data_IF_025385764732
#
_entry.id   IF_025385764732
#
_cell.length_a   1.000
_cell.length_b   1.000
_cell.length_c   1.000
_cell.angle_alpha   90.00
_cell.angle_beta   90.00
_cell.angle_gamma   90.00
#
_symmetry.space_group_name_H-M   'P 1'
#
loop_
_entity.id
_entity.type
_entity.pdbx_description
1 polymer ?
#
# COMPACT_ATOMS: atom_id res chain seq x y z
N UNK A 1 -14.80 30.28 18.00
CA UNK A 1 -15.32 29.32 17.82
C UNK A 1 -15.86 28.68 16.71
N UNK A 2 -15.86 27.85 16.01
CA UNK A 2 -16.35 26.63 14.69
C UNK A 2 -15.56 27.85 13.61
N UNK A 3 -14.57 26.80 13.08
CA UNK A 3 -14.84 27.17 11.18
C UNK A 3 -15.38 25.99 10.36
N UNK A 4 -16.19 26.38 9.70
CA UNK A 4 -16.90 25.84 8.76
C UNK A 4 -16.29 25.28 7.85
N UNK A 5 -16.43 23.98 7.47
CA UNK A 5 -16.36 22.98 5.81
C UNK A 5 -16.62 23.87 4.71
N UNK A 6 -15.50 24.15 3.98
CA UNK A 6 -16.05 24.38 2.72
C UNK A 6 -14.70 23.22 1.83
N UNK A 7 -15.49 21.78 1.08
CA UNK A 7 -15.42 21.50 -0.19
C UNK A 7 -14.46 21.50 -1.48
N UNK A 8 -13.81 20.57 -1.30
CA UNK A 8 -12.49 20.03 -2.08
C UNK A 8 -13.12 19.46 -3.09
N UNK A 9 -14.19 19.01 -3.61
CA UNK A 9 -14.75 18.05 -4.34
C UNK A 9 -15.64 18.82 -5.55
N UNK A 10 -15.61 20.33 -5.83
CA UNK A 10 -16.27 21.28 -6.66
C UNK A 10 -14.99 21.59 -7.89
N UNK A 11 -13.85 21.44 -7.46
CA UNK A 11 -12.79 21.98 -8.36
C UNK A 11 -12.37 20.81 -9.15
N UNK A 12 -12.51 19.69 -9.19
CA UNK A 12 -12.26 18.39 -10.13
C UNK A 12 -13.22 18.21 -11.38
N UNK A 13 -14.22 18.50 -10.68
CA UNK A 13 -15.52 18.34 -11.55
C UNK A 13 -15.88 19.50 -13.32
N UNK A 14 -14.78 20.45 -12.28
CA UNK A 14 -15.02 21.85 -13.49
C UNK A 14 -13.90 21.84 -14.60
N UNK A 15 -12.94 20.71 -14.52
CA UNK A 15 -11.94 20.66 -15.67
C UNK A 15 -12.05 19.64 -16.69
N UNK A 16 -12.62 18.44 -15.99
CA UNK A 16 -13.07 16.95 -16.80
C UNK A 16 -14.17 17.61 -18.12
N UNK A 17 -14.48 18.74 -17.93
CA UNK A 17 -15.65 19.70 -19.43
C UNK A 17 -14.58 20.10 -20.37
N UNK A 18 -13.90 20.28 -20.21
CA UNK A 18 -12.81 20.97 -21.29
C UNK A 18 -12.23 20.52 -22.63
N UNK A 19 -12.56 19.09 -22.64
CA UNK A 19 -11.63 18.36 -23.76
C UNK A 19 -13.25 17.33 -24.30
N UNK A 20 -14.35 17.45 -23.99
CA UNK A 20 -14.98 16.50 -25.20
C UNK A 20 -15.68 17.92 -26.10
N UNK A 21 -15.41 17.49 -27.22
CA UNK A 21 -16.21 18.23 -28.46
C UNK A 21 -14.61 19.22 -28.98
N UNK A 22 -14.03 18.48 -29.19
CA UNK A 22 -13.17 19.32 -30.44
C UNK A 22 -13.51 18.57 -31.74
N UNK A 23 -14.57 19.41 -32.19
CA UNK A 23 -14.94 19.08 -33.90
C UNK A 23 -13.65 19.93 -34.42
N UNK A 24 -13.34 19.09 -35.49
CA UNK A 24 -11.86 19.49 -35.98
C UNK A 24 -12.71 20.73 -37.20
N UNK A 25 -13.95 20.68 -37.85
CA UNK A 25 -14.54 21.82 -38.68
C UNK A 25 -14.18 23.42 -38.05
N UNK A 26 -14.63 23.62 -36.65
CA UNK A 26 -15.00 25.02 -36.00
C UNK A 26 -13.62 25.54 -35.50
N UNK A 27 -12.48 24.93 -36.10
CA UNK A 27 -11.62 26.01 -35.86
C UNK A 27 -10.74 26.71 -36.08
N UNK A 28 -10.95 26.77 -37.53
CA UNK A 28 -10.00 27.43 -38.85
C UNK A 28 -10.63 28.72 -39.17
N UNK A 29 -11.51 29.43 -38.24
CA UNK A 29 -12.29 31.12 -38.30
C UNK A 29 -11.79 32.02 -37.81
N UNK A 30 -10.34 31.99 -37.21
CA UNK A 30 -10.07 33.27 -36.33
C UNK A 30 -9.14 33.17 -36.32
N UNK A 31 -7.59 34.29 -36.90
CA UNK A 31 -6.76 34.60 -36.55
C UNK A 31 -6.20 35.91 -36.17
N UNK A 32 -5.13 36.46 -35.28
CA UNK A 32 -4.56 37.63 -34.83
C UNK A 32 -4.86 37.98 -33.70
N UNK A 33 -4.00 38.84 -32.44
CA UNK A 33 -2.86 39.26 -32.74
C UNK A 33 -2.14 39.13 -31.34
N UNK A 34 -0.99 39.17 -31.34
CA UNK A 34 0.26 39.56 -30.15
C UNK A 34 0.12 39.85 -28.62
N UNK A 35 0.99 39.59 -28.24
CA UNK A 35 2.40 39.53 -27.82
C UNK A 35 2.93 39.87 -26.46
N UNK A 36 4.25 39.52 -26.50
CA UNK A 36 5.48 39.70 -25.23
C UNK A 36 5.03 40.14 -23.63
N UNK A 37 5.84 39.66 -22.76
CA UNK A 37 7.00 39.19 -22.85
C UNK A 37 8.18 39.84 -21.13
N UNK A 38 9.02 38.50 -20.81
CA UNK A 38 9.58 39.67 -19.83
C UNK A 38 9.83 39.23 -18.17
N UNK A 39 10.46 37.83 -17.53
CA UNK A 39 11.58 37.94 -16.74
C UNK A 39 11.46 38.96 -15.89
N UNK A 40 12.65 38.79 -14.44
CA UNK A 40 13.48 38.20 -13.98
C UNK A 40 13.71 38.22 -12.41
N UNK A 41 14.31 36.96 -11.93
CA UNK A 41 15.41 37.21 -10.42
C UNK A 41 15.74 37.85 -9.55
N UNK A 42 16.27 37.54 -8.09
CA UNK A 42 16.93 36.72 -8.31
C UNK A 42 17.19 36.93 -6.35
N UNK A 43 17.97 35.46 -6.00
CA UNK A 43 18.84 35.06 -5.19
C UNK A 43 18.73 36.27 -3.46
N UNK A 44 19.87 36.05 -2.42
CA UNK A 44 20.24 34.74 -2.12
C UNK A 44 21.15 34.59 -0.55
N UNK A 45 21.21 33.62 0.32
CA UNK A 45 22.35 33.49 1.21
C UNK A 45 22.09 34.23 2.22
N UNK A 46 22.28 33.64 3.73
CA UNK A 46 23.43 33.11 4.82
C UNK A 46 23.85 34.05 5.62
N UNK A 47 23.97 33.80 7.22
CA UNK A 47 24.87 32.98 7.96
C UNK A 47 24.41 32.38 9.52
N UNK A 48 24.86 31.63 10.05
CA UNK A 48 25.10 31.11 11.46
C UNK A 48 25.51 32.17 13.07
N UNK A 49 24.66 31.25 14.12
CA UNK A 49 25.22 31.37 15.15
C UNK A 49 24.77 30.20 15.87
N UNK A 50 26.12 29.92 17.28
CA UNK A 50 25.94 28.71 18.22
C UNK A 50 25.71 29.85 19.54
N UNK A 51 25.65 28.33 20.61
CA UNK A 51 25.68 28.46 21.52
C UNK A 51 25.19 26.71 22.47
N UNK A 52 26.27 26.59 23.30
CA UNK A 52 26.83 25.29 23.73
C UNK A 52 25.31 24.96 25.02
N UNK A 53 25.63 23.41 25.32
CA UNK A 53 25.13 23.10 26.31
C UNK A 53 25.23 21.81 26.64
N UNK A 54 26.31 20.94 27.43
CA UNK A 54 26.70 20.03 28.58
C UNK A 54 25.62 18.73 28.98
N UNK A 55 25.86 17.60 29.11
CA UNK A 55 26.30 16.56 29.38
C UNK A 55 25.25 15.72 30.77
N UNK A 56 26.14 14.33 30.62
CA UNK A 56 25.07 13.03 30.85
C UNK A 56 25.09 12.89 32.21
N UNK A 57 24.64 11.66 32.55
CA UNK A 57 25.17 10.31 32.81
C UNK A 57 23.86 9.34 32.90
N UNK A 58 24.12 7.60 32.63
CA UNK A 58 23.56 6.70 33.02
C UNK A 58 23.69 6.05 34.09
N UNK A 59 23.15 4.92 34.46
CA UNK A 59 22.96 4.06 35.64
C UNK A 59 22.66 2.72 35.06
N UNK A 60 24.12 2.12 35.63
CA UNK A 60 23.58 0.46 34.96
C UNK A 60 24.31 -0.45 36.36
N UNK A 61 23.11 -0.79 37.45
CA UNK A 61 23.36 -1.62 38.55
C UNK A 61 22.61 -1.73 38.96
N UNK A 62 21.56 -3.02 38.61
CA UNK A 62 20.97 -3.57 39.39
C UNK A 62 20.89 -5.12 38.87
N UNK A 63 21.38 -6.01 39.23
CA UNK A 63 21.15 -7.48 39.20
C UNK A 63 22.48 -8.55 39.42
N UNK A 64 21.57 -8.59 40.85
CA UNK A 64 22.16 -9.94 41.63
C UNK A 64 20.97 -10.25 42.53
N UNK A 65 19.92 -10.22 42.28
CA UNK A 65 19.13 -11.09 43.25
C UNK A 65 16.93 -11.89 42.77
N UNK A 66 17.51 -11.63 41.82
CA UNK A 66 16.23 -12.19 40.71
C UNK A 66 16.55 -13.73 39.87
N UNK A 67 17.55 -13.97 39.92
CA UNK A 67 18.20 -15.27 38.64
C UNK A 67 17.52 -16.81 39.38
N UNK A 68 17.06 -16.68 40.94
CA UNK A 68 16.31 -18.01 40.99
C UNK A 68 15.13 -18.85 41.15
N UNK A 69 14.33 -17.96 41.10
CA UNK A 69 12.67 -17.95 40.91
C UNK A 69 12.33 -18.26 39.40
N UNK A 70 13.41 -17.69 38.73
CA UNK A 70 12.96 -17.89 37.08
C UNK A 70 13.30 -18.94 36.12
N UNK A 71 13.96 -19.91 36.96
CA UNK A 71 14.29 -21.06 36.13
C UNK A 71 13.31 -22.49 36.31
N UNK A 72 13.14 -22.33 38.35
CA UNK A 72 11.54 -23.43 38.20
C UNK A 72 10.45 -23.38 37.60
N UNK A 73 10.00 -22.08 37.00
CA UNK A 73 8.55 -21.34 36.16
C UNK A 73 9.53 -21.97 34.63
N UNK A 74 10.54 -21.68 34.43
CA UNK A 74 10.61 -21.58 32.80
C UNK A 74 10.75 -23.32 32.79
N UNK A 75 11.14 -24.58 33.87
CA UNK A 75 11.17 -25.99 33.50
C UNK A 75 9.92 -26.66 34.06
N UNK A 76 9.24 -26.34 34.44
CA UNK A 76 7.51 -26.25 34.51
C UNK A 76 7.09 -26.05 33.50
N UNK A 77 7.11 -24.56 32.38
CA UNK A 77 6.43 -24.56 31.31
C UNK A 77 7.38 -25.69 30.37
N UNK A 78 8.30 -26.02 30.28
CA UNK A 78 8.90 -27.00 29.10
C UNK A 78 8.36 -28.48 29.44
N UNK A 79 8.44 -29.08 30.80
CA UNK A 79 8.14 -30.12 31.28
C UNK A 79 6.43 -30.47 30.73
N UNK A 80 5.52 -29.33 31.23
CA UNK A 80 4.01 -29.52 30.58
C UNK A 80 4.36 -29.30 29.12
N UNK A 81 4.95 -29.02 28.53
CA UNK A 81 5.21 -28.94 27.33
C UNK A 81 5.82 -30.38 26.61
N UNK A 82 6.21 -30.83 27.06
CA UNK A 82 7.11 -32.43 27.15
C UNK A 82 5.67 -33.32 27.27
N UNK A 83 4.99 -33.22 28.19
CA UNK A 83 4.10 -34.49 28.81
C UNK A 83 2.72 -34.15 27.53
N UNK A 84 2.45 -33.03 26.88
CA UNK A 84 2.03 -33.05 25.72
C UNK A 84 2.20 -33.46 24.18
N UNK A 85 3.95 -33.95 24.01
CA UNK A 85 3.71 -34.46 22.80
C UNK A 85 3.60 -36.28 23.17
N UNK A 86 3.57 -36.58 23.82
CA UNK A 86 3.21 -37.93 23.50
C UNK A 86 1.58 -38.66 23.22
N UNK A 87 0.71 -37.32 23.16
CA UNK A 87 -0.93 -37.99 22.80
C UNK A 87 -1.19 -36.88 21.71
N UNK A 88 -0.12 -37.08 20.08
CA UNK A 88 -0.35 -36.31 18.76
C UNK A 88 0.68 -37.07 17.67
N UNK A 89 0.88 -38.38 17.92
CA UNK A 89 1.14 -38.91 16.70
C UNK A 89 -0.47 -39.87 16.11
N UNK A 90 -1.16 -38.75 15.19
CA UNK A 90 -1.66 -39.59 14.33
C UNK A 90 -1.32 -38.75 13.16
N UNK A 91 -0.60 -39.53 12.82
CA UNK A 91 -0.43 -39.41 11.29
C UNK A 91 -1.59 -38.95 10.07
N UNK A 92 -1.00 -37.36 9.54
CA UNK A 92 -1.76 -36.92 8.56
C UNK A 92 -1.03 -36.81 7.20
N UNK A 93 -0.80 -38.49 6.84
CA UNK A 93 -0.39 -37.78 5.72
C UNK A 93 -2.13 -38.77 4.97
N UNK A 94 -2.18 -36.87 4.28
CA UNK A 94 -3.62 -37.00 3.66
C UNK A 94 -3.28 -35.80 2.74
N UNK A 95 -2.93 -36.16 1.17
CA UNK A 95 -2.71 -34.98 0.34
C UNK A 95 -3.85 -34.35 -0.06
N UNK A 96 -3.93 -33.10 0.82
CA UNK A 96 -5.33 -32.49 0.86
C UNK A 96 -4.81 -31.56 -0.26
N UNK A 97 -6.02 -31.03 -1.11
CA UNK A 97 -6.20 -30.02 -2.13
C UNK A 97 -6.31 -28.91 -1.46
N UNK A 98 -4.96 -27.47 -1.80
CA UNK A 98 -5.11 -26.67 -1.83
C UNK A 98 -6.95 -25.98 -1.72
N UNK A 99 -7.43 -25.40 -1.04
CA UNK A 99 -8.86 -24.43 -0.77
C UNK A 99 -8.14 -23.49 -2.09
N UNK A 100 -8.87 -23.38 -3.12
CA UNK A 100 -8.64 -22.16 -4.41
C UNK A 100 -9.70 -21.68 -4.26
N UNK A 101 -10.98 -21.72 -3.90
CA UNK A 101 -12.10 -20.68 -3.72
C UNK A 101 -12.55 -20.70 -2.46
N UNK A 102 -12.65 -19.36 -1.91
CA UNK A 102 -12.63 -18.79 -0.69
C UNK A 102 -14.57 -17.83 -0.51
N UNK A 103 -15.20 -18.75 -0.23
CA UNK A 103 -16.51 -18.41 0.40
C UNK A 103 -16.31 -18.08 2.10
N UNK A 104 -16.74 -17.05 2.04
CA UNK A 104 -16.99 -16.44 4.10
C UNK A 104 -17.99 -17.22 4.53
N UNK A 105 -18.89 -17.12 4.37
CA UNK A 105 -20.21 -18.45 5.52
C UNK A 105 -19.23 -19.68 5.18
N UNK A 106 -18.86 -20.29 4.74
CA UNK A 106 -18.38 -21.72 4.74
C UNK A 106 -16.93 -21.92 5.38
N UNK A 107 -16.14 -20.84 5.74
CA UNK A 107 -14.73 -20.71 5.81
C UNK A 107 -14.49 -20.24 6.94
N UNK A 108 -15.18 -19.46 7.36
CA UNK A 108 -15.05 -18.52 8.25
C UNK A 108 -15.79 -18.88 9.39
N UNK A 109 -15.24 -19.95 10.69
CA UNK A 109 -15.23 -20.47 11.45
C UNK A 109 -15.32 -19.40 12.73
N UNK A 110 -16.33 -19.56 13.26
CA UNK A 110 -16.22 -18.37 14.74
C UNK A 110 -15.13 -18.93 15.98
N UNK A 111 -15.36 -20.23 16.58
CA UNK A 111 -14.40 -20.85 17.59
C UNK A 111 -13.16 -20.57 16.85
N UNK A 112 -11.90 -20.71 17.92
CA UNK A 112 -10.35 -20.45 17.05
C UNK A 112 -10.06 -21.94 16.99
N UNK A 113 -10.92 -23.05 18.05
CA UNK A 113 -10.41 -24.33 17.92
C UNK A 113 -10.51 -24.93 16.47
N UNK A 114 -11.69 -24.73 16.05
CA UNK A 114 -12.21 -25.60 14.96
C UNK A 114 -12.01 -24.40 13.23
N UNK A 115 -11.12 -23.20 13.66
CA UNK A 115 -10.76 -22.97 12.27
C UNK A 115 -9.95 -23.61 11.56
N UNK A 116 -9.92 -23.17 9.78
CA UNK A 116 -9.32 -24.00 8.92
C UNK A 116 -8.25 -23.41 9.21
N UNK A 117 -7.05 -23.93 9.33
CA UNK A 117 -5.33 -23.43 9.26
C UNK A 117 -5.29 -22.73 7.84
N UNK A 118 -4.60 -21.32 8.53
CA UNK A 118 -4.47 -20.11 7.16
C UNK A 118 -4.03 -21.54 5.55
N UNK A 119 -2.67 -21.83 5.99
CA UNK A 119 -1.92 -22.92 5.08
C UNK A 119 -2.93 -23.51 4.39
N UNK A 120 -3.60 -23.94 4.23
CA UNK A 120 -4.89 -24.62 4.02
C UNK A 120 -5.53 -24.09 2.83
N UNK A 121 -5.71 -22.78 2.42
CA UNK A 121 -5.61 -22.14 1.76
C UNK A 121 -4.68 -21.97 0.68
N UNK A 122 -5.22 -21.72 -0.50
CA UNK A 122 -3.93 -21.26 -1.62
C UNK A 122 -3.46 -20.20 -1.10
N UNK A 123 -2.28 -19.72 -1.83
CA UNK A 123 -1.69 -18.54 -1.15
C UNK A 123 -2.26 -17.16 -2.00
N UNK A 124 -2.95 -16.71 -2.79
CA UNK A 124 -3.73 -16.08 -3.56
C UNK A 124 -4.75 -15.49 -2.96
N UNK A 125 -5.41 -16.22 -2.14
CA UNK A 125 -6.84 -16.60 -1.58
C UNK A 125 -6.99 -16.09 -0.02
N UNK A 126 -5.25 -16.45 0.15
CA UNK A 126 -4.86 -15.83 1.87
C UNK A 126 -5.37 -14.57 2.59
N UNK A 127 -4.75 -14.13 1.65
CA UNK A 127 -5.49 -12.23 2.09
C UNK A 127 -6.51 -12.14 2.14
N UNK A 128 -7.64 -12.57 1.45
CA UNK A 128 -9.08 -12.67 1.43
C UNK A 128 -9.92 -13.42 2.58
N UNK A 129 -9.19 -14.69 3.16
CA UNK A 129 -9.64 -15.51 4.53
C UNK A 129 -8.94 -14.34 5.40
N UNK A 130 -7.66 -13.81 6.10
CA UNK A 130 -7.19 -12.64 6.81
C UNK A 130 -8.32 -11.48 6.78
N UNK A 131 -8.78 -11.13 5.78
CA UNK A 131 -9.84 -9.72 5.91
C UNK A 131 -10.68 -10.15 5.95
N UNK A 132 -11.54 -11.26 6.10
CA UNK A 132 -12.76 -12.12 6.66
C UNK A 132 -12.94 -12.09 8.34
N UNK A 133 -11.41 -12.88 8.51
CA UNK A 133 -11.54 -12.81 9.97
C UNK A 133 -11.28 -11.42 10.40
N UNK A 134 -10.81 -10.20 9.93
CA UNK A 134 -10.20 -9.21 11.02
C UNK A 134 -11.80 -8.42 10.73
N UNK A 135 -12.23 -8.54 9.57
CA UNK A 135 -13.89 -8.01 9.82
C UNK A 135 -14.59 -8.51 11.23
N UNK A 136 -14.79 -9.94 11.20
CA UNK A 136 -15.34 -10.19 12.16
C UNK A 136 -14.74 -9.93 13.72
N UNK A 137 -13.63 -10.36 13.81
CA UNK A 137 -12.73 -9.91 15.09
C UNK A 137 -12.39 -11.16 15.76
N UNK A 138 -11.78 -10.81 16.94
CA UNK A 138 -11.31 -11.85 17.59
C UNK A 138 -12.59 -12.84 18.50
N UNK A 139 -12.74 -13.64 18.79
CA UNK A 139 -13.66 -14.70 19.40
C UNK A 139 -13.83 -14.40 20.67
N UNK A 140 -14.78 -13.66 21.67
CA UNK A 140 -14.43 -13.42 22.63
C UNK A 140 -16.04 -13.66 23.48
N UNK A 141 -16.31 -14.83 23.66
CA UNK A 141 -17.64 -14.92 24.53
C UNK A 141 -17.80 -14.30 26.01
N UNK A 142 -18.17 -13.39 26.13
CA UNK A 142 -18.64 -12.48 27.37
C UNK A 142 -19.80 -13.53 27.63
N UNK A 143 -19.85 -13.25 28.72
CA UNK A 143 -20.97 -13.94 29.68
C UNK A 143 -21.20 -15.24 29.63
N UNK A 144 -20.65 -16.26 29.57
CA UNK A 144 -19.82 -17.46 28.83
C UNK A 144 -19.84 -18.08 30.66
N UNK A 145 -20.73 -19.32 30.93
CA UNK A 145 -20.06 -20.26 32.00
C UNK A 145 -19.02 -20.59 31.89
N UNK A 146 -17.41 -20.31 32.23
CA UNK A 146 -16.45 -20.89 31.86
C UNK A 146 -16.02 -22.33 32.64
N UNK A 147 -15.94 -23.41 31.96
CA UNK A 147 -15.77 -24.90 32.99
C UNK A 147 -14.72 -24.94 34.18
N UNK A 148 -14.74 -25.22 35.26
CA UNK A 148 -13.65 -25.38 36.33
C UNK A 148 -12.76 -26.57 35.50
N UNK A 149 -11.56 -26.40 35.98
CA UNK A 149 -10.39 -27.87 36.17
C UNK A 149 -10.69 -28.48 36.98
N UNK A 150 -10.20 -29.37 37.47
CA UNK A 150 -9.87 -30.52 38.69
C UNK A 150 -9.56 -29.73 39.90
N UNK A 151 -8.64 -28.29 39.52
CA UNK A 151 -8.04 -27.97 40.46
C UNK A 151 -9.01 -26.27 40.84
N UNK A 152 -10.52 -26.28 40.43
CA UNK A 152 -11.69 -25.42 40.68
C UNK A 152 -11.23 -24.33 40.31
N UNK A 153 -10.12 -23.80 38.98
CA UNK A 153 -9.39 -22.72 38.33
C UNK A 153 -10.41 -22.66 36.93
N UNK A 154 -10.82 -21.82 36.68
CA UNK A 154 -11.30 -21.46 35.24
C UNK A 154 -11.27 -20.53 34.39
N UNK A 155 -11.04 -20.10 33.05
CA UNK A 155 -10.79 -18.94 32.52
C UNK A 155 -11.55 -17.25 32.97
N UNK A 156 -10.85 -16.88 33.04
CA UNK A 156 -11.22 -15.60 33.74
C UNK A 156 -11.79 -14.51 32.40
N UNK A 157 -13.11 -13.99 32.77
CA UNK A 157 -13.59 -13.09 31.32
C UNK A 157 -12.77 -12.20 31.53
N UNK A 158 -12.30 -11.15 32.39
CA UNK A 158 -11.40 -10.13 32.73
C UNK A 158 -9.85 -10.52 32.03
N UNK A 159 -9.53 -11.48 31.26
CA UNK A 159 -8.31 -11.43 30.75
C UNK A 159 -8.78 -11.13 28.96
N UNK A 160 -10.47 -11.27 28.37
CA UNK A 160 -10.51 -11.06 27.05
C UNK A 160 -10.86 -9.39 27.45
N UNK A 161 -11.10 -8.89 28.47
CA UNK A 161 -11.37 -7.25 28.05
C UNK A 161 -9.99 -6.87 28.37
N UNK A 162 -9.03 -7.24 29.12
CA UNK A 162 -7.31 -6.82 29.41
C UNK A 162 -6.66 -6.56 28.17
N UNK A 163 -6.95 -7.73 27.09
CA UNK A 163 -5.82 -8.78 26.08
C UNK A 163 -7.15 -8.23 25.26
N UNK A 164 -6.78 -7.66 24.34
CA UNK A 164 -7.32 -7.29 22.78
C UNK A 164 -7.16 -8.48 21.84
N UNK A 165 -6.22 -9.32 22.11
CA UNK A 165 -5.43 -10.12 20.87
C UNK A 165 -6.16 -11.52 21.59
N UNK A 166 -6.57 -11.43 22.61
CA UNK A 166 -7.14 -12.91 23.02
C UNK A 166 -8.58 -13.72 22.81
N UNK A 167 -8.34 -14.44 22.52
CA UNK A 167 -9.49 -15.75 22.39
C UNK A 167 -9.51 -16.80 23.00
N UNK A 168 -11.17 -16.82 23.29
CA UNK A 168 -11.18 -18.00 23.63
C UNK A 168 -11.97 -19.04 23.11
N UNK A 169 -11.95 -20.28 23.25
CA UNK A 169 -12.41 -21.52 22.02
C UNK A 169 -13.50 -22.45 23.49
N UNK A 170 -14.70 -22.18 23.04
CA UNK A 170 -15.47 -22.85 24.09
C UNK A 170 -15.67 -24.05 23.55
N UNK A 171 -15.72 -24.84 22.56
CA UNK A 171 -15.45 -26.37 21.98
C UNK A 171 -14.40 -26.99 23.07
N UNK A 172 -12.76 -26.54 23.04
CA UNK A 172 -12.19 -27.06 23.55
C UNK A 172 -11.47 -26.54 24.96
N UNK A 173 -12.46 -25.48 25.60
CA UNK A 173 -12.23 -24.73 26.77
C UNK A 173 -10.54 -24.11 26.90
N UNK A 174 -10.17 -23.56 25.99
CA UNK A 174 -8.91 -23.49 25.88
C UNK A 174 -8.77 -21.67 24.91
N UNK A 175 -7.86 -21.13 25.28
CA UNK A 175 -7.55 -19.32 24.99
C UNK A 175 -6.26 -19.53 23.95
N UNK A 176 -6.88 -18.98 22.35
CA UNK A 176 -5.86 -18.79 21.79
C UNK A 176 -5.44 -17.16 21.44
N UNK A 177 -4.53 -17.01 20.53
CA UNK A 177 -4.25 -15.63 20.13
C UNK A 177 -4.57 -15.32 18.21
N UNK A 178 -4.93 -14.44 18.05
CA UNK A 178 -5.85 -14.29 17.27
C UNK A 178 -5.08 -13.82 16.60
N UNK A 179 -3.92 -12.42 16.57
CA UNK A 179 -2.88 -12.19 15.34
C UNK A 179 -2.06 -13.46 15.48
N UNK A 180 -1.40 -14.38 16.24
CA UNK A 180 -0.65 -15.28 16.10
C UNK A 180 -1.13 -16.38 14.97
N UNK A 181 -2.68 -16.48 15.25
CA UNK A 181 -3.35 -17.62 13.89
C UNK A 181 -3.59 -16.97 13.00
N UNK A 182 -3.64 -15.90 12.28
CA UNK A 182 -3.83 -15.13 10.94
C UNK A 182 -2.32 -14.72 10.69
N UNK A 183 -1.54 -14.45 11.33
CA UNK A 183 0.35 -14.11 10.79
C UNK A 183 1.45 -14.90 11.18
N UNK A 184 0.68 -16.33 11.61
CA UNK A 184 2.04 -17.65 12.11
C UNK A 184 2.70 -16.62 11.25
N UNK A 185 4.01 -16.63 12.16
CA UNK A 185 5.45 -16.46 11.78
C UNK A 185 6.60 -17.73 12.32
N UNK A 186 6.94 -18.07 11.82
CA UNK A 186 8.18 -19.00 12.23
C UNK A 186 8.71 -18.75 13.19
N UNK A 187 8.82 -19.17 14.36
CA UNK A 187 9.74 -19.12 15.53
C UNK A 187 11.65 -18.71 15.35
N UNK A 188 12.07 -17.85 15.48
CA UNK A 188 13.16 -17.77 15.25
C UNK A 188 14.06 -18.47 16.41
N UNK A 189 13.58 -19.31 17.50
CA UNK A 189 14.12 -20.17 18.46
C UNK A 189 13.34 -20.95 19.04
N UNK A 190 13.69 -22.29 18.99
CA UNK A 190 12.87 -23.56 19.14
C UNK A 190 12.05 -23.82 20.39
N UNK A 191 12.38 -22.60 21.30
CA UNK A 191 11.94 -22.77 22.49
C UNK A 191 11.17 -22.07 23.39
N UNK A 192 9.64 -21.36 22.54
CA UNK A 192 8.66 -20.65 23.00
C UNK A 192 7.73 -21.74 22.24
N UNK A 193 6.48 -21.48 22.94
CA UNK A 193 5.21 -21.97 23.29
C UNK A 193 4.38 -21.66 22.11
N UNK A 194 4.94 -21.33 20.72
CA UNK A 194 4.17 -20.77 19.87
C UNK A 194 2.90 -21.37 19.40
N UNK A 195 3.03 -22.81 19.47
CA UNK A 195 1.57 -23.89 19.02
C UNK A 195 0.61 -23.75 20.05
N UNK A 196 1.19 -22.97 21.44
CA UNK A 196 0.16 -23.32 22.42
C UNK A 196 -0.81 -22.42 22.10
N UNK A 197 -0.73 -21.06 22.11
CA UNK A 197 -1.68 -20.17 21.36
C UNK A 197 -2.39 -19.94 20.42
N UNK A 198 -1.83 -21.24 18.66
CA UNK A 198 -2.06 -21.15 18.10
C UNK A 198 -2.91 -22.59 17.68
N UNK A 199 -2.30 -23.60 17.82
CA UNK A 199 -3.08 -25.02 17.30
C UNK A 199 -3.95 -25.77 18.71
N UNK A 200 -2.75 -26.09 19.69
CA UNK A 200 -3.09 -26.36 20.66
C UNK A 200 -3.90 -25.93 22.01
N UNK A 201 -4.44 -24.62 22.01
CA UNK A 201 -4.67 -23.80 22.88
C UNK A 201 -4.07 -23.89 24.44
N UNK A 202 -4.31 -22.75 25.11
CA UNK A 202 -3.77 -22.73 26.54
C UNK A 202 -4.64 -22.79 27.52
N UNK A 203 -4.32 -23.87 28.29
CA UNK A 203 -5.61 -24.20 29.38
C UNK A 203 -4.73 -24.30 30.69
N UNK A 204 -3.62 -24.12 30.65
CA UNK A 204 -2.77 -24.11 32.34
C UNK A 204 -3.47 -22.62 32.93
N UNK A 205 -4.50 -22.73 33.66
CA UNK A 205 -5.50 -21.01 34.09
C UNK A 205 -4.15 -20.70 35.21
N UNK A 206 -3.62 -21.37 36.04
CA UNK A 206 -2.95 -21.31 37.13
C UNK A 206 -1.52 -20.55 36.96
N UNK A 207 -1.21 -20.56 35.41
CA UNK A 207 -0.16 -19.44 35.00
C UNK A 207 -0.47 -18.81 34.17
N UNK A 208 -1.66 -18.30 33.70
CA UNK A 208 -1.90 -17.44 32.95
C UNK A 208 -1.76 -16.12 33.25
N UNK A 209 -0.96 -15.71 34.91
CA UNK A 209 -0.67 -14.56 35.08
C UNK A 209 0.77 -14.51 34.40
N UNK A 210 1.75 -15.14 34.59
CA UNK A 210 3.06 -15.51 33.82
C UNK A 210 3.19 -15.74 32.56
N UNK A 211 1.61 -16.04 31.58
CA UNK A 211 2.21 -16.96 30.15
C UNK A 211 1.75 -16.08 29.57
N UNK A 212 0.54 -15.01 29.73
CA UNK A 212 0.06 -14.03 28.88
C UNK A 212 1.26 -13.16 28.98
N UNK A 213 2.14 -12.28 29.74
CA UNK A 213 2.83 -11.24 29.47
C UNK A 213 3.77 -11.86 28.66
N UNK A 214 4.89 -13.44 28.72
CA UNK A 214 4.99 -13.85 27.93
C UNK A 214 5.63 -14.51 26.46
N UNK A 215 4.02 -14.65 26.31
CA UNK A 215 3.25 -14.47 25.10
C UNK A 215 3.66 -13.20 24.40
N UNK A 216 2.56 -12.26 24.67
CA UNK A 216 2.97 -10.86 24.20
C UNK A 216 4.34 -10.34 24.34
N UNK A 217 5.58 -11.14 25.55
CA UNK A 217 6.98 -10.76 25.13
C UNK A 217 7.44 -9.13 25.10
N UNK A 218 8.82 -9.56 24.49
CA UNK A 218 9.73 -8.31 24.19
C UNK A 218 9.05 -7.46 22.31
N UNK A 219 9.77 -6.69 22.25
CA UNK A 219 9.31 -6.21 20.54
C UNK A 219 8.88 -6.98 19.82
N UNK A 220 10.36 -8.18 19.53
CA UNK A 220 10.54 -8.63 18.35
C UNK A 220 9.90 -10.09 19.14
N UNK A 221 9.45 -10.13 19.56
CA UNK A 221 8.58 -12.31 19.98
C UNK A 221 7.48 -12.21 18.55
N UNK A 222 7.49 -13.34 18.42
CA UNK A 222 6.27 -13.50 17.97
C UNK A 222 5.10 -13.09 18.08
N UNK A 223 4.65 -12.56 18.88
CA UNK A 223 3.78 -11.57 18.95
C UNK A 223 3.13 -10.40 18.46
N UNK A 224 4.19 -9.64 18.71
CA UNK A 224 4.83 -8.05 18.36
C UNK A 224 4.83 -8.49 17.19
N UNK A 225 5.39 -9.39 16.65
CA UNK A 225 5.66 -9.51 14.91
C UNK A 225 4.40 -9.69 13.95
N UNK A 226 3.94 -11.04 14.48
CA UNK A 226 2.11 -10.89 14.46
C UNK A 226 1.23 -9.93 14.35
N UNK A 227 1.49 -8.90 14.98
CA UNK A 227 0.74 -7.68 15.56
C UNK A 227 1.35 -6.49 14.05
N UNK A 228 2.07 -6.47 13.94
CA UNK A 228 3.13 -5.68 13.32
C UNK A 228 2.64 -5.81 11.50
N UNK A 229 2.91 -7.37 11.30
CA UNK A 229 1.96 -7.43 10.04
C UNK A 229 0.91 -7.26 10.44
N UNK A 230 -0.31 -7.65 10.90
CA UNK A 230 -1.76 -7.64 11.04
C UNK A 230 -1.88 -5.80 10.74
N UNK A 231 -0.98 -4.93 11.11
CA UNK A 231 -1.19 -3.58 11.02
C UNK A 231 -0.64 -3.27 9.36
N UNK A 232 0.54 -3.77 8.97
CA UNK A 232 1.05 -3.62 7.98
C UNK A 232 0.14 -3.75 6.74
N UNK A 233 -0.77 -4.63 6.88
CA UNK A 233 -1.53 -5.45 6.21
C UNK A 233 -3.07 -4.57 5.98
N UNK A 234 -3.33 -3.84 7.15
CA UNK A 234 -4.78 -3.38 7.27
C UNK A 234 -4.46 -1.88 6.12
N UNK A 235 -2.72 -1.77 6.72
CA UNK A 235 -2.63 -0.75 5.74
C UNK A 235 -2.45 -0.74 3.92
N UNK A 236 -3.85 -0.82 3.44
CA UNK A 236 -3.97 -0.85 2.06
C UNK A 236 -3.61 -0.18 1.12
N UNK A 237 -3.22 1.02 1.53
CA UNK A 237 -2.44 2.43 0.56
C UNK A 237 -0.49 1.79 0.38
N UNK A 238 -0.13 1.59 1.80
CA UNK A 238 1.34 1.23 1.43
C UNK A 238 1.39 -0.03 1.01
N UNK A 239 0.71 -0.57 0.15
CA UNK A 239 0.54 -2.01 -0.45
C UNK A 239 1.11 -1.95 -1.82
N UNK A 240 2.04 -2.39 -2.35
CA UNK A 240 3.06 -2.96 -3.48
C UNK A 240 2.32 -2.79 -5.13
N UNK A 241 0.75 -3.43 -5.15
CA UNK A 241 -0.26 -3.31 -5.82
C UNK A 241 -1.22 -2.28 -6.09
N UNK A 242 -1.46 -1.80 -4.80
CA UNK A 242 -2.16 -0.39 -4.72
C UNK A 242 -1.33 0.76 -5.09
N UNK A 243 0.10 1.07 -5.07
CA UNK A 243 1.01 1.76 -5.33
C UNK A 243 1.37 1.54 -6.77
N UNK A 244 1.50 0.47 -7.56
CA UNK A 244 1.92 0.15 -8.98
C UNK A 244 0.71 0.84 -9.76
N UNK A 245 -0.72 0.35 -9.27
CA UNK A 245 -1.96 0.66 -10.36
C UNK A 245 -2.19 2.17 -9.83
N UNK A 246 -1.76 3.13 -9.09
CA UNK A 246 -1.77 4.32 -8.45
C UNK A 246 -0.46 5.17 -9.56
N UNK A 247 0.72 4.43 -9.83
CA UNK A 247 2.23 4.80 -10.73
C UNK A 247 1.46 4.87 -11.87
N UNK A 248 0.92 3.62 -12.41
CA UNK A 248 0.55 3.20 -13.91
C UNK A 248 -0.60 4.40 -14.29
N UNK A 249 -1.50 4.82 -13.28
CA UNK A 249 -2.53 5.86 -14.06
C UNK A 249 -2.02 7.68 -14.50
N UNK A 250 -1.10 7.42 -13.48
CA UNK A 250 -0.26 8.73 -12.83
C UNK A 250 0.56 8.62 -14.22
N UNK A 251 1.45 7.81 -14.55
CA UNK A 251 2.18 7.72 -15.91
C UNK A 251 1.79 7.71 -17.18
N UNK A 252 0.30 6.84 -17.39
CA UNK A 252 -0.77 7.33 -18.06
C UNK A 252 -1.24 8.66 -18.73
N UNK A 253 -2.00 9.30 -17.78
CA UNK A 253 -2.23 10.47 -17.79
C UNK A 253 -1.22 11.88 -18.00
N UNK A 254 0.26 11.57 -17.85
CA UNK A 254 1.78 12.54 -18.58
C UNK A 254 1.88 12.15 -19.54
N UNK A 255 1.90 10.50 -20.09
CA UNK A 255 1.53 10.39 -21.20
C UNK A 255 0.69 11.03 -22.44
N UNK A 256 -0.63 11.01 -22.32
CA UNK A 256 -1.47 11.68 -22.79
C UNK A 256 -1.71 13.11 -22.84
N UNK A 257 -1.01 13.77 -21.66
CA UNK A 257 -0.62 15.62 -22.00
C UNK A 257 0.77 15.74 -22.71
N UNK A 258 1.50 14.76 -22.61
CA UNK A 258 2.38 14.88 -23.77
C UNK A 258 2.09 14.47 -24.98
N UNK A 259 1.42 13.59 -25.45
CA UNK A 259 0.87 13.19 -26.64
C UNK A 259 -0.07 14.49 -27.26
N UNK A 260 -0.74 14.73 -26.45
CA UNK A 260 -1.82 15.88 -27.02
C UNK A 260 -1.31 17.28 -27.34
N UNK A 261 0.11 17.24 -26.44
CA UNK A 261 0.61 18.75 -26.45
C UNK A 261 1.41 18.53 -27.56
N UNK A 262 2.32 17.61 -28.25
CA UNK A 262 2.93 17.15 -29.50
C UNK A 262 1.55 17.36 -30.32
N UNK A 263 0.43 17.03 -30.71
CA UNK A 263 -0.41 16.91 -31.39
C UNK A 263 -0.83 18.05 -32.01
N UNK A 264 -1.12 18.64 -31.23
CA UNK A 264 -1.75 20.46 -30.86
C UNK A 264 -0.80 21.36 -31.76
N UNK A 265 0.89 21.05 -30.99
CA UNK A 265 1.85 21.91 -31.93
C UNK A 265 1.98 21.67 -33.24
N UNK A 266 1.96 19.96 -33.75
CA UNK A 266 1.67 19.68 -34.87
C UNK A 266 0.78 20.07 -35.84
N UNK A 267 -0.35 20.11 -35.19
CA UNK A 267 -1.59 20.90 -36.04
C UNK A 267 -1.53 22.10 -36.30
N UNK A 268 -1.03 22.75 -35.21
CA UNK A 268 -0.73 24.65 -35.63
C UNK A 268 0.14 24.42 -37.09
N UNK A 269 1.67 23.83 -36.95
CA UNK A 269 2.12 24.05 -37.88
C UNK A 269 1.67 23.12 -39.09
N UNK A 270 1.52 22.53 -39.44
CA UNK A 270 0.53 21.97 -39.95
C UNK A 270 -0.73 22.80 -41.03
N UNK A 271 -1.09 23.63 -40.15
CA UNK A 271 -2.87 24.33 -40.86
C UNK A 271 -1.38 25.73 -41.08
N UNK A 272 -0.33 26.35 -40.55
CA UNK A 272 0.21 27.61 -41.24
C UNK A 272 1.20 26.82 -42.20
N UNK A 273 1.38 26.16 -42.58
CA UNK A 273 2.51 25.62 -43.87
C UNK A 273 3.76 25.94 -43.34
N UNK A 274 3.90 25.77 -42.03
CA UNK A 274 5.17 25.90 -41.28
C UNK A 274 6.35 24.78 -41.48
N UNK A 275 7.46 24.74 -41.47
CA UNK A 275 8.17 23.70 -41.18
C UNK A 275 8.36 23.20 -39.73
N UNK A 276 8.67 21.48 -39.50
CA UNK A 276 8.56 21.42 -38.17
C UNK A 276 10.08 21.16 -37.63
N UNK A 277 11.09 21.05 -38.54
CA UNK A 277 12.50 20.69 -37.87
C UNK A 277 13.16 22.42 -38.26
N UNK A 278 14.17 22.32 -37.60
CA UNK A 278 15.67 23.49 -37.41
C UNK A 278 16.55 22.51 -38.42
N UNK A 279 16.98 23.41 -38.72
CA UNK A 279 18.61 22.99 -39.04
C UNK A 279 19.46 22.23 -38.07
N UNK A 280 19.63 23.21 -37.14
CA UNK A 280 20.00 22.40 -35.86
C UNK A 280 18.95 22.30 -34.42
N UNK A 281 18.61 20.75 -33.95
CA UNK A 281 18.25 20.75 -33.11
C UNK A 281 18.62 21.09 -31.67
N UNK A 282 20.20 20.58 -32.10
CA UNK A 282 20.80 20.71 -30.17
C UNK A 282 20.45 21.65 -29.33
N UNK A 283 20.65 21.26 -28.05
CA UNK A 283 20.57 22.20 -26.83
C UNK A 283 21.03 23.30 -26.58
N UNK A 284 22.16 23.08 -27.32
CA UNK A 284 22.69 24.99 -27.81
C UNK A 284 22.68 25.77 -28.53
N UNK A 285 21.58 25.25 -29.85
CA UNK A 285 21.28 26.26 -30.89
C UNK A 285 20.26 27.16 -30.18
N UNK A 286 20.27 28.75 -30.55
CA UNK A 286 19.85 29.37 -30.10
C UNK A 286 17.76 29.44 -31.30
N UNK A 287 17.64 28.33 -32.36
CA UNK A 287 16.40 28.25 -33.02
C UNK A 287 16.59 26.03 -33.32
N UNK A 288 15.91 25.57 -32.44
CA UNK A 288 15.84 24.29 -32.53
C UNK A 288 14.59 23.78 -33.28
N UNK A 289 14.33 25.12 -34.78
CA UNK A 289 13.24 24.50 -34.85
C UNK A 289 11.51 24.50 -34.19
N UNK A 290 11.00 24.88 -35.13
CA UNK A 290 9.68 25.58 -34.94
C UNK A 290 8.90 24.08 -34.01
N UNK A 291 9.04 23.68 -33.92
CA UNK A 291 8.17 22.36 -33.06
C UNK A 291 9.07 22.33 -31.54
N UNK A 292 10.09 22.37 -31.71
CA UNK A 292 10.63 22.29 -30.29
C UNK A 292 10.57 23.58 -29.84
N UNK A 293 10.97 25.08 -30.69
CA UNK A 293 10.62 26.13 -29.58
C UNK A 293 9.34 26.53 -29.49
N UNK A 294 8.20 25.95 -30.40
CA UNK A 294 6.35 26.02 -30.10
C UNK A 294 6.06 25.30 -28.50
N UNK A 295 6.97 23.87 -28.52
CA UNK A 295 6.89 23.43 -27.29
C UNK A 295 7.05 24.06 -26.04
N UNK A 296 8.38 24.57 -26.13
CA UNK A 296 9.47 25.20 -25.28
C UNK A 296 8.67 26.35 -24.53
N UNK A 297 7.94 27.42 -25.65
CA UNK A 297 6.76 28.35 -25.52
C UNK A 297 5.62 27.49 -24.30
N UNK A 298 5.44 26.81 -25.14
CA UNK A 298 4.02 26.16 -24.54
C UNK A 298 3.99 25.27 -23.07
N UNK A 299 5.13 25.04 -22.68
CA UNK A 299 5.79 24.30 -21.60
C UNK A 299 5.67 26.03 -20.59
N UNK A 300 6.11 27.06 -20.63
CA UNK A 300 6.69 28.07 -20.06
C UNK A 300 4.90 28.63 -19.15
N UNK A 301 4.04 28.42 -20.19
CA UNK A 301 2.10 28.83 -20.07
C UNK A 301 1.45 27.57 -19.30
N UNK A 302 1.75 26.40 -19.68
CA UNK A 302 1.21 24.88 -18.78
C UNK A 302 1.99 24.64 -18.13
N UNK A 303 2.09 24.78 -16.96
CA UNK A 303 2.48 23.51 -15.60
C UNK A 303 2.48 21.87 -15.87
N UNK A 304 1.10 21.44 -16.33
CA UNK A 304 1.18 20.26 -16.32
C UNK A 304 1.83 19.84 -17.52
N UNK A 305 2.13 20.23 -18.64
CA UNK A 305 3.09 20.29 -20.11
C UNK A 305 4.37 20.57 -19.84
N UNK A 306 4.82 21.53 -18.50
CA UNK A 306 6.14 21.41 -18.30
C UNK A 306 6.29 20.38 -17.36
N UNK A 307 5.83 20.10 -16.57
CA UNK A 307 6.05 18.77 -15.50
C UNK A 307 6.21 17.35 -16.27
N UNK A 308 5.04 17.73 -17.09
CA UNK A 308 4.84 16.05 -17.91
C UNK A 308 6.28 15.93 -19.17
N UNK A 309 6.95 16.62 -19.26
CA UNK A 309 8.12 16.85 -20.42
C UNK A 309 9.09 16.85 -19.33
N UNK A 310 9.24 17.72 -18.37
CA UNK A 310 10.50 18.00 -18.03
C UNK A 310 11.21 17.34 -16.42
N UNK A 311 9.99 17.15 -15.43
CA UNK A 311 10.42 16.19 -13.91
C UNK A 311 9.89 14.93 -14.40
N UNK A 312 9.27 14.62 -15.11
CA UNK A 312 8.78 13.00 -14.81
C UNK A 312 8.49 12.35 -16.26
N UNK A 313 9.61 12.99 -17.24
CA UNK A 313 9.91 12.24 -18.43
C UNK A 313 10.59 11.23 -18.96
N UNK A 314 10.49 10.13 -18.71
CA UNK A 314 11.57 8.77 -19.57
C UNK A 314 11.82 9.89 -21.13
N UNK A 315 12.98 9.25 -20.98
CA UNK A 315 14.04 10.00 -22.25
C UNK A 315 13.32 8.98 -23.49
N UNK A 316 12.32 7.58 -23.23
CA UNK A 316 12.04 7.27 -24.58
C UNK A 316 10.59 7.67 -25.04
N UNK A 317 9.91 8.85 -23.92
CA UNK A 317 8.84 9.21 -23.78
C UNK A 317 8.56 10.29 -24.35
N UNK A 318 9.54 11.29 -24.75
CA UNK A 318 9.40 12.55 -24.92
C UNK A 318 8.37 13.58 -25.97
N UNK A 319 8.65 12.70 -26.97
CA UNK A 319 7.65 13.24 -27.69
C UNK A 319 8.39 13.99 -29.22
N UNK A 320 9.32 13.93 -28.85
CA UNK A 320 10.42 14.94 -29.81
C UNK A 320 10.67 14.68 -30.53
N UNK A 321 10.95 13.67 -30.78
CA UNK A 321 12.18 12.67 -31.60
C UNK A 321 11.34 13.20 -33.02
N UNK A 322 12.75 12.89 -33.69
CA UNK A 322 12.32 12.81 -35.63
C UNK A 322 11.52 12.25 -36.26
N UNK A 323 11.63 10.94 -35.50
CA UNK A 323 10.42 9.51 -35.95
C UNK A 323 9.20 10.08 -35.45
N UNK A 324 8.36 10.41 -33.97
CA UNK A 324 7.43 11.00 -33.72
C UNK A 324 7.07 11.80 -34.25
N UNK A 325 7.90 12.96 -34.66
CA UNK A 325 7.03 14.34 -35.44
C UNK A 325 6.49 13.88 -36.87
N UNK A 326 7.31 13.18 -37.49
CA UNK A 326 6.66 12.14 -38.73
C UNK A 326 5.35 11.60 -38.59
N UNK A 327 5.81 10.25 -37.72
CA UNK A 327 4.27 9.68 -37.14
C UNK A 327 3.21 10.70 -36.90
N UNK A 328 3.19 12.04 -36.05
CA UNK A 328 2.22 12.61 -35.93
C UNK A 328 1.90 13.49 -37.25
N UNK A 329 2.74 13.64 -38.08
CA UNK A 329 2.33 14.43 -39.60
C UNK A 329 1.96 13.40 -40.38
N UNK A 330 2.17 12.27 -40.24
CA UNK A 330 1.46 10.89 -41.05
C UNK A 330 0.14 10.99 -40.63
N UNK A 331 -0.66 10.98 -39.61
CA UNK A 331 -1.52 10.66 -38.85
C UNK A 331 -2.27 11.56 -39.43
N UNK A 332 -2.03 13.40 -39.35
CA UNK A 332 -2.20 13.76 -39.62
C UNK A 332 -2.84 14.42 -40.69
N UNK A 333 -1.90 14.04 -41.76
CA UNK A 333 -2.53 13.60 -43.09
C UNK A 333 -3.05 12.34 -43.46
N UNK A 334 -3.52 11.70 -42.89
CA UNK A 334 -4.12 10.54 -43.36
C UNK A 334 -5.68 10.84 -42.88
N UNK A 335 -5.91 11.37 -42.17
CA UNK A 335 -6.67 12.56 -41.15
C UNK A 335 -7.85 13.31 -41.77
N UNK A 336 -6.84 14.35 -42.18
CA UNK A 336 -7.24 14.95 -43.30
C UNK A 336 -7.60 14.60 -45.06
N UNK A 337 -7.33 13.82 -45.40
CA UNK A 337 -7.53 13.04 -46.34
C UNK A 337 -8.80 12.39 -46.32
N UNK A 338 -8.96 11.57 -44.74
CA UNK A 338 -10.25 11.13 -44.93
C UNK A 338 -11.70 12.37 -44.89
N UNK A 339 -11.11 13.73 -44.55
CA UNK A 339 -11.93 14.40 -44.25
C UNK A 339 -12.26 14.91 -45.62
N UNK A 340 -11.57 14.96 -46.20
CA UNK A 340 -11.37 15.57 -47.98
C UNK A 340 -12.34 14.65 -48.46
N UNK A 341 -12.50 13.28 -48.66
CA UNK A 341 -12.41 12.20 -49.75
C UNK A 341 -14.18 12.26 -48.66
N UNK A 342 -14.67 12.67 -47.95
CA UNK A 342 -16.12 12.69 -46.94
C UNK A 342 -16.94 13.89 -47.70
N UNK A 343 -15.89 15.26 -47.54
CA UNK A 343 -16.49 16.05 -48.26
C UNK A 343 -16.69 16.34 -49.88
N UNK A 344 -16.15 15.17 -50.32
CA UNK A 344 -15.83 15.40 -51.82
C UNK A 344 -17.33 14.46 -52.54
N UNK A 345 -17.86 13.57 -51.70
CA UNK A 345 -19.15 12.87 -52.09
C UNK A 345 -20.53 12.93 -51.32
N UNK A 346 -20.35 14.58 -50.86
CA UNK A 346 -21.56 15.71 -50.43
C UNK A 346 -21.37 16.40 -51.83
#
# INVERSE_FOLDING_TARGET
MVPGSTDSSRTTARVKKRYKNLDLKSFYSSSSSNGRGSSRNTNESVTQGQTEGQGVPSEAEVQRSQSENATEAQAEFVAAATDAVEIAQVDDTQNSELINNFVPDIHIVSDPALRIPIDRFHPNIRGDVRRAYLLKGPTKPFGHNFPRTHDNRSFSESWLKKNDWLEYSVEKDAAFCFYCFLFKQEPLDEKFGHDAFTKVGFRTWKNAYHAFPLHVGGPISCHNRARTACDDFKNERASVPHKVTTHDKDAEARYEIRLTTSLCIARFLISQGLAFRGHNETSSSLNRGNFLELLEWFKQRNPEAKAAFEELCPLTAQMTSHKIQKDLTEACAIELRKVMYMDSIR
#
